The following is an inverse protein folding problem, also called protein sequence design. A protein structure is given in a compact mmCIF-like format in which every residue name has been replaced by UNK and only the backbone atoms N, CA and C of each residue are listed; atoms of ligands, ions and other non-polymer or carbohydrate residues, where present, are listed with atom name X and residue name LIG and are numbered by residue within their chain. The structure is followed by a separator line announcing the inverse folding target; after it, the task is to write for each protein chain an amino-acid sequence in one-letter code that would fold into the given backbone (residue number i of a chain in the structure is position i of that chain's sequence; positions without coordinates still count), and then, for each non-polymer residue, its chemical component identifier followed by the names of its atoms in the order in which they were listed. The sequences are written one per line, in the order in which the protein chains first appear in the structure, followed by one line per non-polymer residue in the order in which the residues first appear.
data_IF_181562299553
#
_entry.id   IF_181562299553
#
_cell.length_a   1.000
_cell.length_b   1.000
_cell.length_c   1.000
_cell.angle_alpha   90.00
_cell.angle_beta   90.00
_cell.angle_gamma   90.00
#
_symmetry.space_group_name_H-M   'P 1'
#
loop_
_entity.id
_entity.type
_entity.pdbx_description
1 polymer ?
#
# COMPACT_ATOMS: atom_id res chain seq x y z
N UNK A 1 31.01 10.96 31.55
CA UNK A 1 29.76 11.16 31.98
C UNK A 1 28.98 9.62 31.72
N UNK A 2 28.39 8.69 32.49
CA UNK A 2 27.62 7.82 31.65
C UNK A 2 26.16 8.56 31.26
N UNK A 3 26.21 8.44 29.94
CA UNK A 3 24.49 8.62 29.42
C UNK A 3 23.82 8.07 29.57
N UNK A 4 23.20 8.12 31.01
CA UNK A 4 21.86 7.49 30.97
C UNK A 4 20.41 7.46 30.25
N UNK A 5 20.49 6.35 30.04
CA UNK A 5 19.00 6.35 28.50
C UNK A 5 17.95 6.23 29.76
N UNK A 6 16.99 6.75 28.95
CA UNK A 6 15.54 6.56 29.85
C UNK A 6 14.89 5.24 29.75
N UNK A 7 14.84 4.41 31.05
CA UNK A 7 13.98 3.35 30.82
C UNK A 7 12.78 3.17 29.55
N UNK A 8 12.01 3.89 29.47
CA UNK A 8 10.86 4.12 28.32
C UNK A 8 11.34 3.68 26.88
N UNK A 9 12.81 3.83 26.63
CA UNK A 9 13.77 3.59 25.34
C UNK A 9 14.22 2.16 25.73
N UNK A 10 14.35 1.64 26.87
CA UNK A 10 14.58 0.25 26.99
C UNK A 10 13.92 -0.77 27.84
N UNK A 11 12.59 -1.10 27.08
CA UNK A 11 11.95 -1.93 27.17
C UNK A 11 12.51 -3.25 28.02
N UNK A 12 12.28 -4.14 29.18
CA UNK A 12 12.48 -5.39 29.52
C UNK A 12 11.97 -6.02 28.34
N UNK A 13 12.17 -7.57 28.41
CA UNK A 13 11.37 -8.54 27.81
C UNK A 13 10.24 -8.75 28.49
N UNK A 14 10.11 -8.87 29.54
CA UNK A 14 8.71 -8.98 30.63
C UNK A 14 7.90 -7.77 29.83
N UNK A 15 8.14 -6.77 29.88
CA UNK A 15 6.89 -5.84 29.52
C UNK A 15 6.30 -5.92 28.33
N UNK A 16 7.28 -6.41 27.32
CA UNK A 16 6.66 -6.70 25.87
C UNK A 16 5.72 -7.83 25.90
N UNK A 17 5.85 -8.77 26.54
CA UNK A 17 5.42 -10.06 26.95
C UNK A 17 3.65 -9.61 27.68
N UNK A 18 4.08 -8.73 28.38
CA UNK A 18 3.03 -8.31 29.26
C UNK A 18 1.74 -7.19 27.99
N UNK A 19 2.89 -6.38 27.10
CA UNK A 19 2.06 -5.98 26.33
C UNK A 19 0.96 -6.86 25.16
N UNK A 20 1.60 -7.85 25.25
CA UNK A 20 0.92 -9.12 24.02
C UNK A 20 -0.51 -9.81 24.55
N UNK A 21 -0.16 -9.83 26.37
CA UNK A 21 -1.28 -10.44 26.65
C UNK A 21 -2.91 -10.22 26.80
N UNK A 22 -3.08 -8.82 26.33
CA UNK A 22 -4.31 -8.87 25.83
C UNK A 22 -4.98 -8.96 24.83
N UNK A 23 -4.02 -9.83 24.05
CA UNK A 23 -4.96 -10.04 22.70
C UNK A 23 -5.36 -11.59 22.95
N UNK A 24 -5.12 -12.36 24.04
CA UNK A 24 -5.57 -13.50 24.56
C UNK A 24 -6.75 -13.07 25.11
N UNK A 25 -7.04 -11.96 25.76
CA UNK A 25 -8.26 -12.19 26.78
C UNK A 25 -9.86 -10.88 26.00
N UNK A 26 -10.68 -11.75 27.15
CA UNK A 26 -12.00 -11.64 26.15
C UNK A 26 -12.72 -10.39 26.94
N UNK A 27 -12.62 -9.32 25.76
CA UNK A 27 -13.00 -7.75 27.07
C UNK A 27 -14.39 -7.92 26.68
N UNK A 28 -15.17 -7.72 27.45
CA UNK A 28 -16.69 -7.42 27.94
C UNK A 28 -16.74 -5.87 27.81
N UNK A 29 -17.64 -5.35 26.64
CA UNK A 29 -17.57 -3.83 26.79
C UNK A 29 -18.10 -3.06 27.55
N UNK A 30 -18.39 -3.50 28.72
CA UNK A 30 -19.63 -3.06 30.16
C UNK A 30 -18.55 -2.21 30.98
N UNK A 31 -17.48 -1.99 30.81
CA UNK A 31 -16.06 -1.68 31.39
C UNK A 31 -15.41 -0.60 30.74
N UNK A 32 -15.02 0.04 29.86
CA UNK A 32 -15.02 0.92 28.87
C UNK A 32 -15.19 2.58 29.23
N UNK A 33 -13.86 2.45 29.99
CA UNK A 33 -13.79 4.06 30.40
C UNK A 33 -14.19 5.11 29.10
N UNK A 34 -14.38 6.53 28.92
CA UNK A 34 -13.65 7.46 27.33
C UNK A 34 -12.16 7.46 27.34
N UNK A 35 -11.61 7.61 26.37
CA UNK A 35 -10.36 8.40 26.44
C UNK A 35 -10.39 9.23 27.10
N UNK A 36 -9.28 10.15 28.10
CA UNK A 36 -9.30 11.13 28.19
C UNK A 36 -9.63 12.34 27.35
N UNK A 37 -10.22 13.58 28.27
CA UNK A 37 -10.62 14.96 27.01
C UNK A 37 -9.17 15.68 27.03
N UNK A 38 -8.41 15.32 27.97
CA UNK A 38 -7.27 16.31 28.11
C UNK A 38 -5.78 15.81 27.86
N UNK A 39 -4.94 15.95 27.33
CA UNK A 39 -3.49 15.80 27.87
C UNK A 39 -2.84 15.91 29.20
N UNK A 40 -2.43 14.81 29.82
CA UNK A 40 -2.82 15.20 31.22
C UNK A 40 -0.96 15.72 31.35
N UNK A 41 -1.11 16.16 32.73
CA UNK A 41 -0.11 17.50 33.58
C UNK A 41 0.76 16.38 33.74
N UNK A 42 0.30 14.92 34.18
CA UNK A 42 1.75 13.89 34.77
C UNK A 42 1.28 12.80 33.76
N UNK A 43 2.60 12.00 33.50
CA UNK A 43 2.36 10.51 32.91
C UNK A 43 1.74 9.80 33.45
N UNK A 44 1.29 9.17 33.06
CA UNK A 44 0.31 7.73 33.88
C UNK A 44 1.56 6.67 34.13
N UNK A 45 2.45 6.32 32.72
CA UNK A 45 3.67 5.13 32.65
C UNK A 45 3.10 4.24 32.23
N UNK A 46 4.04 3.60 31.48
CA UNK A 46 3.74 2.59 30.34
C UNK A 46 2.46 1.70 30.82
N UNK A 47 2.90 0.95 31.80
CA UNK A 47 2.09 -0.12 32.33
C UNK A 47 0.67 0.26 32.53
N UNK A 48 0.16 1.38 32.95
CA UNK A 48 -0.80 1.70 33.06
C UNK A 48 -1.28 2.59 32.22
N UNK A 49 -1.22 2.83 31.35
CA UNK A 49 -1.27 3.50 29.88
C UNK A 49 -2.03 1.80 29.28
N UNK A 50 -1.19 0.62 29.38
CA UNK A 50 -1.46 -0.67 28.42
C UNK A 50 -2.57 -1.22 28.89
N UNK A 51 -2.41 -0.70 30.45
CA UNK A 51 -4.02 -1.82 31.29
C UNK A 51 -5.26 -0.73 30.87
N UNK A 52 -5.22 0.56 30.51
CA UNK A 52 -5.91 1.40 29.96
C UNK A 52 -6.08 1.39 28.23
N UNK A 53 -5.31 1.09 27.94
CA UNK A 53 -6.05 1.07 26.33
C UNK A 53 -6.38 -0.28 26.01
N UNK A 54 -6.33 -1.40 26.25
CA UNK A 54 -5.66 -2.55 25.47
C UNK A 54 -7.28 -3.10 25.85
N UNK A 55 -8.41 -2.82 26.38
CA UNK A 55 -10.05 -3.11 26.17
C UNK A 55 -10.47 -1.82 25.35
N UNK A 56 -9.78 -0.77 24.85
CA UNK A 56 -10.30 0.16 24.15
C UNK A 56 -10.03 -0.25 22.26
N UNK A 57 -8.74 -0.96 22.95
CA UNK A 57 -8.04 -0.52 21.96
C UNK A 57 -8.08 -2.11 20.93
N UNK A 58 -8.05 -3.32 21.75
CA UNK A 58 -8.38 -4.73 21.21
C UNK A 58 -9.67 -5.07 21.27
N UNK A 59 -10.43 -4.57 22.47
CA UNK A 59 -11.57 -4.97 22.80
C UNK A 59 -12.88 -4.72 21.80
N UNK A 60 -12.73 -3.37 21.10
CA UNK A 60 -13.90 -2.73 20.45
C UNK A 60 -13.17 -2.61 19.14
N UNK A 61 -12.00 -3.33 18.65
CA UNK A 61 -11.62 -4.01 17.07
C UNK A 61 -12.34 -4.83 16.59
N UNK A 62 -13.13 -4.36 15.12
CA UNK A 62 -13.60 -5.23 14.51
C UNK A 62 -12.62 -6.76 14.10
N UNK A 63 -13.00 -7.95 14.95
CA UNK A 63 -12.55 -8.87 14.51
C UNK A 63 -12.73 -9.11 13.38
N UNK A 64 -11.47 -8.76 12.08
CA UNK A 64 -11.39 -9.41 10.70
C UNK A 64 -10.88 -10.89 10.60
N UNK A 65 -10.34 -11.37 11.22
CA UNK A 65 -10.20 -12.81 11.58
C UNK A 65 -11.14 -13.92 11.58
N UNK A 66 -12.78 -13.03 12.19
CA UNK A 66 -14.00 -14.10 12.23
C UNK A 66 -13.99 -14.41 10.78
N UNK A 67 -14.30 -15.67 11.01
CA UNK A 67 -14.87 -15.99 9.22
C UNK A 67 -16.33 -15.46 8.53
N UNK A 68 -16.87 -14.76 9.58
CA UNK A 68 -17.87 -14.05 8.68
C UNK A 68 -17.32 -12.40 8.70
N UNK A 69 -16.71 -12.23 8.74
CA UNK A 69 -15.59 -10.73 8.33
C UNK A 69 -16.36 -10.97 7.17
N UNK A 70 -16.90 -9.90 6.53
CA UNK A 70 -16.84 -9.57 5.22
C UNK A 70 -16.82 -8.91 4.39
N UNK A 71 -16.41 -7.35 5.67
CA UNK A 71 -16.73 -5.92 5.42
C UNK A 71 -15.14 -5.48 4.57
N UNK A 72 -15.11 -4.85 3.58
CA UNK A 72 -14.12 -4.23 2.95
C UNK A 72 -13.25 -4.36 2.38
N UNK A 73 -12.99 -5.50 2.36
CA UNK A 73 -11.61 -6.00 1.90
C UNK A 73 -10.07 -6.15 3.14
N UNK A 74 -10.72 -6.15 4.05
CA UNK A 74 -9.77 -6.15 5.05
C UNK A 74 -9.38 -7.31 5.75
N UNK A 75 -8.24 -8.21 5.25
CA UNK A 75 -8.45 -9.03 5.51
C UNK A 75 -7.40 -9.44 6.87
N UNK A 76 -7.39 -10.31 7.78
CA UNK A 76 -6.12 -10.45 9.00
C UNK A 76 -4.99 -10.69 8.75
N UNK A 77 -4.07 -9.79 9.67
CA UNK A 77 -2.35 -10.13 8.62
C UNK A 77 -2.00 -11.21 9.56
N UNK A 78 -0.78 -11.82 8.99
CA UNK A 78 -0.03 -12.82 9.41
C UNK A 78 0.63 -12.47 10.19
N UNK A 79 0.45 -13.20 11.79
CA UNK A 79 1.90 -13.38 12.73
C UNK A 79 3.22 -12.76 12.59
N UNK A 80 3.65 -12.83 11.49
CA UNK A 80 5.23 -12.57 11.07
C UNK A 80 5.23 -11.10 10.87
N UNK A 81 3.97 -10.44 10.26
CA UNK A 81 4.15 -9.18 9.71
C UNK A 81 4.33 -8.46 11.45
N UNK A 82 3.79 -8.94 12.37
CA UNK A 82 3.48 -8.44 13.56
C UNK A 82 4.75 -8.44 14.38
N UNK A 83 5.48 -8.91 14.09
CA UNK A 83 6.89 -9.21 14.55
C UNK A 83 7.49 -8.73 14.07
N UNK A 84 7.87 -8.59 12.36
CA UNK A 84 8.33 -7.10 11.35
C UNK A 84 7.93 -5.80 12.13
N UNK A 85 6.80 -5.43 11.98
CA UNK A 85 6.09 -4.18 12.81
C UNK A 85 6.77 -4.03 13.76
N UNK A 86 7.18 -5.08 15.14
CA UNK A 86 7.71 -4.82 16.58
C UNK A 86 9.27 -4.53 16.08
N UNK A 87 9.92 -4.92 15.26
CA UNK A 87 11.42 -4.88 14.82
C UNK A 87 11.29 -3.31 14.14
N UNK A 88 10.47 -2.86 13.04
CA UNK A 88 10.73 -1.86 12.64
C UNK A 88 10.51 -0.68 13.37
N UNK A 89 9.69 -0.59 14.20
CA UNK A 89 9.33 -0.02 15.50
C UNK A 89 10.63 0.35 16.12
N UNK A 90 10.82 -0.97 16.87
CA UNK A 90 12.37 -1.06 17.59
C UNK A 90 13.23 -0.24 17.38
N UNK A 91 14.37 -0.31 15.74
CA UNK A 91 14.67 -0.27 14.93
C UNK A 91 14.56 1.05 14.30
N UNK A 92 13.48 1.97 14.13
CA UNK A 92 12.93 3.46 13.86
C UNK A 92 13.78 3.73 12.36
N UNK A 93 14.17 2.17 11.53
CA UNK A 93 15.11 3.05 10.76
C UNK A 93 14.66 3.70 9.32
N UNK A 94 15.17 4.85 9.10
CA UNK A 94 14.37 5.87 7.81
C UNK A 94 15.21 5.59 6.68
N UNK A 95 14.33 5.24 6.01
CA UNK A 95 15.03 4.97 4.40
C UNK A 95 15.13 6.27 3.77
N UNK A 96 15.35 7.33 3.68
CA UNK A 96 15.80 8.54 3.39
C UNK A 96 17.04 8.87 3.26
N UNK A 97 17.94 8.33 4.41
CA UNK A 97 19.48 7.84 4.42
C UNK A 97 19.67 7.03 4.80
N UNK A 98 20.91 6.50 3.57
CA UNK A 98 21.63 4.86 4.05
C UNK A 98 22.59 4.94 4.73
N UNK A 99 23.06 6.20 5.68
CA UNK A 99 23.57 5.71 6.84
C UNK A 99 23.28 5.19 8.53
N UNK A 100 21.71 5.46 8.54
CA UNK A 100 20.66 5.40 9.12
C UNK A 100 20.01 4.22 8.87
N UNK A 101 19.87 3.54 7.92
CA UNK A 101 18.88 2.38 6.99
C UNK A 101 19.83 1.79 6.17
N UNK A 102 20.91 0.93 6.55
CA UNK A 102 21.72 0.62 5.46
C UNK A 102 21.12 -0.48 4.79
N UNK A 103 20.31 -1.25 5.50
CA UNK A 103 19.58 -2.38 4.42
C UNK A 103 18.24 -2.45 4.44
N UNK A 104 17.45 -1.47 4.71
CA UNK A 104 15.64 -1.23 4.53
C UNK A 104 15.34 -0.80 3.29
N UNK A 105 16.13 -0.54 2.67
CA UNK A 105 15.86 -0.23 1.07
C UNK A 105 15.59 -1.51 0.52
N UNK A 106 16.92 -2.64 0.65
CA UNK A 106 17.37 -3.65 0.47
C UNK A 106 15.83 -4.42 0.60
N UNK A 107 15.03 -4.63 1.29
CA UNK A 107 14.07 -5.14 1.58
C UNK A 107 13.35 -4.96 0.81
N UNK A 108 12.86 -3.62 0.55
CA UNK A 108 11.94 -3.19 -0.39
C UNK A 108 12.00 -3.30 -1.90
N UNK A 109 13.36 -3.54 -2.41
CA UNK A 109 13.65 -3.67 -3.73
C UNK A 109 13.74 -4.97 -4.25
N UNK A 110 13.98 -6.00 -2.96
CA UNK A 110 13.97 -7.46 -2.71
C UNK A 110 12.92 -7.86 -3.33
N UNK A 111 11.54 -7.44 -2.37
CA UNK A 111 9.76 -7.24 -2.71
C UNK A 111 9.69 -7.14 -3.74
N UNK A 112 10.22 -6.30 -4.28
CA UNK A 112 9.32 -5.45 -5.42
C UNK A 112 10.06 -6.36 -6.71
N UNK A 113 11.47 -6.45 -6.46
CA UNK A 113 12.24 -7.78 -7.78
C UNK A 113 11.20 -9.56 -8.01
N UNK A 114 10.83 -9.03 -6.84
CA UNK A 114 10.46 -10.58 -6.96
C UNK A 114 8.91 -10.29 -7.64
N UNK A 115 8.44 -9.53 -7.17
CA UNK A 115 6.78 -9.34 -7.74
C UNK A 115 7.01 -8.88 -9.55
N UNK A 116 7.82 -8.05 -10.00
CA UNK A 116 7.64 -7.60 -11.31
C UNK A 116 7.96 -8.50 -12.32
N UNK A 117 7.91 -9.59 -12.34
CA UNK A 117 8.49 -10.61 -13.43
C UNK A 117 6.72 -10.98 -13.43
N UNK A 118 5.75 -11.10 -13.02
CA UNK A 118 4.79 -11.87 -12.66
C UNK A 118 3.35 -10.19 -13.63
N UNK A 119 4.04 -8.83 -13.76
CA UNK A 119 3.06 -7.62 -14.00
C UNK A 119 3.90 -7.37 -15.39
N UNK A 120 5.36 -7.73 -15.87
CA UNK A 120 5.46 -7.31 -17.08
C UNK A 120 6.52 -6.03 -16.55
N UNK A 121 6.61 -5.77 -15.34
CA UNK A 121 7.36 -4.36 -14.82
C UNK A 121 8.94 -4.76 -14.43
N UNK A 122 9.89 -3.84 -14.22
CA UNK A 122 11.08 -3.61 -14.51
C UNK A 122 11.47 -3.19 -12.71
N UNK A 123 10.41 -2.53 -12.23
CA UNK A 123 10.87 -2.07 -10.56
C UNK A 123 9.71 -0.80 -10.17
N UNK A 124 9.74 -0.30 -9.36
CA UNK A 124 8.94 0.32 -8.73
C UNK A 124 9.47 1.28 -7.14
N UNK A 125 8.49 1.09 -6.77
CA UNK A 125 8.48 1.48 -4.78
C UNK A 125 7.39 1.18 -4.22
N UNK A 126 7.39 1.11 -2.57
CA UNK A 126 6.29 0.72 -2.11
C UNK A 126 5.82 2.49 -1.02
N UNK A 127 4.27 2.50 -1.62
CA UNK A 127 4.02 3.84 -0.55
C UNK A 127 2.87 3.39 0.42
N UNK A 128 2.35 3.99 1.61
CA UNK A 128 1.77 3.85 2.51
C UNK A 128 0.27 3.42 1.98
N UNK A 129 0.04 3.52 0.56
CA UNK A 129 -1.55 2.99 0.47
C UNK A 129 -1.94 3.22 -1.37
N UNK A 130 -2.91 2.71 -1.84
CA UNK A 130 -3.06 2.63 -2.92
C UNK A 130 -3.48 3.93 -3.59
N UNK A 131 -3.81 4.60 -2.50
CA UNK A 131 -4.28 6.02 -3.13
C UNK A 131 -2.66 6.92 -3.48
N UNK A 132 -1.86 6.71 -2.78
CA UNK A 132 -0.64 7.52 -2.71
C UNK A 132 -0.03 6.72 -4.31
N UNK A 133 -0.22 5.13 -4.07
CA UNK A 133 0.38 4.84 -5.22
C UNK A 133 -0.30 5.25 -6.78
N UNK A 134 -1.34 5.34 -6.82
CA UNK A 134 -2.00 6.19 -7.81
C UNK A 134 -1.64 7.55 -8.14
N UNK A 135 -1.92 8.42 -7.20
CA UNK A 135 -1.25 9.68 -6.74
C UNK A 135 0.21 9.75 -8.22
N UNK A 136 1.07 8.74 -7.28
CA UNK A 136 2.48 8.86 -8.07
C UNK A 136 2.45 8.60 -9.40
N UNK A 137 1.85 7.46 -9.37
CA UNK A 137 1.88 7.01 -11.32
C UNK A 137 1.36 8.17 -12.25
N UNK A 138 0.18 9.09 -11.91
CA UNK A 138 -0.13 9.90 -12.53
C UNK A 138 0.31 11.18 -12.34
N UNK A 139 1.34 11.67 -11.55
CA UNK A 139 2.03 12.47 -11.33
C UNK A 139 3.48 12.25 -12.27
N UNK A 140 4.28 10.81 -12.34
CA UNK A 140 4.53 10.87 -13.29
C UNK A 140 4.09 10.97 -14.71
N UNK A 141 2.99 10.43 -14.79
CA UNK A 141 2.39 10.05 -16.18
C UNK A 141 2.61 11.78 -16.70
N UNK A 142 2.05 12.83 -15.72
CA UNK A 142 1.93 13.97 -16.12
C UNK A 142 3.28 14.59 -16.23
N UNK A 143 4.15 14.36 -15.45
CA UNK A 143 5.44 14.80 -16.06
C UNK A 143 6.39 14.30 -16.92
N UNK A 144 6.65 13.10 -16.86
CA UNK A 144 7.46 12.66 -18.23
C UNK A 144 6.24 12.78 -19.55
N UNK A 145 5.77 12.43 -19.65
CA UNK A 145 4.69 12.30 -21.20
C UNK A 145 3.62 13.34 -21.30
N UNK A 146 3.34 14.50 -20.81
CA UNK A 146 2.85 15.78 -20.49
C UNK A 146 1.09 15.49 -20.69
N UNK A 147 0.75 14.30 -19.57
CA UNK A 147 -0.97 13.98 -19.47
C UNK A 147 -1.14 15.37 -19.48
N UNK A 148 -2.38 15.89 -19.37
CA UNK A 148 -3.18 17.04 -19.01
C UNK A 148 -4.75 16.48 -18.67
N UNK A 149 -5.51 15.23 -18.99
CA UNK A 149 -6.26 14.81 -18.50
C UNK A 149 -5.95 12.82 -18.33
N UNK A 150 -6.98 12.97 -17.14
CA UNK A 150 -7.19 11.33 -16.89
C UNK A 150 -8.36 11.04 -16.93
N UNK A 151 -8.38 9.71 -17.88
CA UNK A 151 -9.62 9.08 -18.08
C UNK A 151 -9.96 7.84 -17.66
N UNK A 152 -11.08 7.53 -17.09
CA UNK A 152 -11.20 6.53 -16.36
C UNK A 152 -13.01 5.90 -16.29
N UNK A 153 -13.15 4.60 -15.81
CA UNK A 153 -14.43 4.11 -15.58
C UNK A 153 -15.11 5.19 -14.76
N UNK A 154 -16.55 5.12 -14.77
CA UNK A 154 -17.27 6.25 -13.54
C UNK A 154 -17.02 5.03 -12.20
N UNK A 155 -17.04 3.96 -11.98
CA UNK A 155 -16.62 3.05 -11.05
C UNK A 155 -15.11 2.98 -10.83
N UNK A 156 -14.62 3.87 -11.47
CA UNK A 156 -13.61 4.05 -10.94
C UNK A 156 -12.68 4.42 -9.66
N UNK A 157 -12.16 3.72 -8.34
CA UNK A 157 -11.47 4.12 -7.34
C UNK A 157 -11.25 6.30 -6.96
N UNK A 158 -12.34 6.11 -6.02
CA UNK A 158 -12.40 7.96 -6.00
C UNK A 158 -10.73 8.15 -5.52
N UNK A 159 -9.65 8.02 -5.44
CA UNK A 159 -8.24 8.11 -5.68
C UNK A 159 -7.98 8.72 -7.13
N UNK A 160 -8.40 8.50 -8.10
CA UNK A 160 -8.08 9.38 -9.67
C UNK A 160 -8.81 10.33 -9.53
N UNK A 161 -9.62 10.53 -8.78
CA UNK A 161 -10.73 11.76 -9.03
C UNK A 161 -9.61 13.02 -8.48
N UNK A 162 -9.38 12.23 -7.02
CA UNK A 162 -8.39 13.04 -5.85
C UNK A 162 -7.27 13.16 -6.46
N UNK A 163 -6.48 12.34 -7.52
CA UNK A 163 -5.41 12.62 -7.99
C UNK A 163 -5.31 13.49 -8.93
N UNK A 164 -6.28 13.40 -9.79
CA UNK A 164 -6.55 14.57 -10.77
C UNK A 164 -6.79 16.20 -10.24
N UNK A 165 -7.42 16.31 -9.35
CA UNK A 165 -7.82 17.32 -8.04
C UNK A 165 -6.43 18.13 -7.97
N UNK A 166 -5.46 16.92 -7.39
CA UNK A 166 -4.36 17.50 -6.73
C UNK A 166 -3.28 17.95 -7.78
N UNK A 167 -3.17 16.94 -8.98
CA UNK A 167 -2.14 17.42 -10.00
C UNK A 167 -2.32 18.30 -10.81
N UNK A 168 -3.90 18.93 -10.73
CA UNK A 168 -4.31 19.58 -11.62
C UNK A 168 -4.90 19.61 -12.98
N UNK A 169 -5.10 18.27 -13.14
CA UNK A 169 -5.11 17.34 -14.18
C UNK A 169 -6.85 17.69 -14.50
N UNK A 170 -7.17 17.31 -15.52
CA UNK A 170 -9.06 17.22 -15.85
C UNK A 170 -9.24 15.61 -15.84
N UNK A 171 -10.64 15.55 -15.74
CA UNK A 171 -11.19 13.98 -14.89
C UNK A 171 -12.23 13.92 -15.89
N UNK A 172 -12.40 12.89 -16.61
CA UNK A 172 -13.23 12.56 -17.47
C UNK A 172 -13.90 11.08 -17.33
N UNK A 173 -14.72 10.83 -16.72
CA UNK A 173 -15.60 9.32 -16.75
C UNK A 173 -16.18 9.25 -18.10
N UNK A 174 -16.08 7.68 -18.17
CA UNK A 174 -16.48 6.37 -19.12
C UNK A 174 -17.48 5.70 -18.12
N UNK A 175 -18.59 5.93 -18.93
CA UNK A 175 -19.34 4.81 -18.84
C UNK A 175 -19.24 3.02 -18.44
N UNK A 176 -19.69 2.88 -17.83
CA UNK A 176 -19.97 0.87 -17.22
C UNK A 176 -20.31 0.32 -18.65
N UNK A 177 -20.21 -0.72 -18.92
CA UNK A 177 -20.75 -1.84 -19.25
C UNK A 177 -21.59 -2.47 -17.99
N UNK A 178 -22.58 -3.46 -18.03
CA UNK A 178 -23.50 -3.86 -17.13
C UNK A 178 -22.94 -4.84 -16.04
N UNK A 179 -21.70 -5.36 -15.98
CA UNK A 179 -20.90 -6.15 -15.45
C UNK A 179 -20.03 -5.32 -14.82
N UNK A 180 -20.19 -3.79 -14.57
CA UNK A 180 -19.34 -2.90 -14.07
C UNK A 180 -18.02 -2.88 -14.26
N UNK A 181 -17.49 -3.28 -15.72
CA UNK A 181 -16.31 -2.84 -16.56
C UNK A 181 -16.43 -1.63 -17.19
N UNK A 182 -15.33 -1.14 -17.69
CA UNK A 182 -15.48 -0.03 -18.71
C UNK A 182 -15.81 -0.05 -19.84
N UNK A 183 -16.71 1.11 -20.29
CA UNK A 183 -17.28 0.45 -21.49
C UNK A 183 -16.52 0.98 -23.17
N UNK A 184 -15.86 0.06 -23.43
CA UNK A 184 -14.61 0.46 -24.46
C UNK A 184 -15.20 1.39 -26.13
N UNK A 185 -16.19 1.21 -25.90
CA UNK A 185 -16.52 1.39 -27.57
C UNK A 185 -17.20 2.75 -26.92
N UNK A 186 -17.12 3.68 -25.96
CA UNK A 186 -17.40 5.13 -25.16
C UNK A 186 -16.04 6.03 -25.14
N UNK A 187 -15.15 4.79 -25.10
CA UNK A 187 -13.87 6.18 -24.73
C UNK A 187 -13.43 6.54 -25.97
N UNK A 188 -12.78 7.87 -25.54
CA UNK A 188 -12.60 9.31 -26.23
C UNK A 188 -11.55 8.88 -27.30
N UNK A 189 -12.01 9.28 -28.66
CA UNK A 189 -11.61 8.84 -29.70
C UNK A 189 -9.64 8.73 -29.90
N UNK A 190 -9.12 10.05 -29.18
CA UNK A 190 -8.34 10.89 -29.03
C UNK A 190 -7.82 10.95 -27.35
N UNK A 191 -6.73 9.66 -27.43
CA UNK A 191 -6.61 9.69 -25.72
C UNK A 191 -4.70 10.11 -25.51
N UNK A 192 -3.96 11.05 -26.74
CA UNK A 192 -2.83 11.00 -27.24
C UNK A 192 -2.07 12.19 -26.15
N UNK A 193 -2.81 12.93 -24.90
CA UNK A 193 -2.79 13.96 -24.07
C UNK A 193 -3.28 13.47 -22.55
N UNK A 194 -3.83 11.60 -22.77
CA UNK A 194 -4.30 11.21 -22.07
C UNK A 194 -3.61 10.24 -20.96
N UNK A 195 -3.93 10.30 -19.75
CA UNK A 195 -3.61 8.77 -19.01
C UNK A 195 -5.23 7.92 -18.93
N UNK A 196 -4.91 7.37 -19.17
CA UNK A 196 -6.04 5.90 -19.36
C UNK A 196 -5.89 4.81 -18.07
N UNK A 197 -7.05 5.10 -17.36
CA UNK A 197 -6.82 4.01 -15.77
C UNK A 197 -7.88 3.11 -16.19
N UNK A 198 -7.44 1.17 -16.34
CA UNK A 198 -7.55 0.77 -16.30
C UNK A 198 -8.13 0.18 -14.58
N UNK A 199 -9.49 -0.35 -14.25
CA UNK A 199 -9.42 -1.14 -12.54
C UNK A 199 -9.10 -2.10 -13.24
N UNK A 200 -8.61 -3.37 -12.01
CA UNK A 200 -8.61 -4.71 -12.28
C UNK A 200 -9.22 -5.05 -10.35
N UNK A 201 -10.44 -5.04 -11.03
CA UNK A 201 -11.04 -5.37 -9.74
C UNK A 201 -11.48 -4.17 -9.06
N UNK A 202 -12.82 -3.38 -9.32
CA UNK A 202 -13.55 -2.34 -8.68
C UNK A 202 -14.28 -2.50 -7.71
N UNK A 203 -14.58 -1.59 -6.73
CA UNK A 203 -15.22 -1.53 -5.15
C UNK A 203 -16.12 -2.17 -5.21
N UNK A 204 -17.03 -2.15 -6.34
CA UNK A 204 -18.29 -2.38 -5.85
C UNK A 204 -18.71 -3.62 -6.11
N UNK A 205 -18.27 -4.15 -7.72
CA UNK A 205 -18.63 -5.17 -8.16
C UNK A 205 -17.39 -6.22 -8.43
N UNK A 206 -16.06 -5.76 -8.20
CA UNK A 206 -14.78 -6.34 -8.40
C UNK A 206 -14.77 -6.76 -9.76
N UNK A 207 -15.56 -6.22 -10.76
CA UNK A 207 -15.26 -6.30 -12.53
C UNK A 207 -13.68 -5.72 -12.78
N UNK A 208 -13.09 -6.67 -13.49
CA UNK A 208 -11.83 -6.52 -14.40
C UNK A 208 -12.20 -5.52 -15.64
N UNK A 209 -11.80 -4.82 -16.36
CA UNK A 209 -11.63 -4.18 -17.20
C UNK A 209 -10.73 -4.94 -18.19
N UNK A 210 -10.87 -4.39 -19.36
CA UNK A 210 -9.97 -5.32 -20.32
C UNK A 210 -8.49 -4.61 -20.10
N UNK A 211 -7.76 -4.99 -19.86
CA UNK A 211 -6.59 -4.98 -19.72
C UNK A 211 -5.48 -4.86 -21.17
N UNK A 212 -6.20 -5.65 -22.77
CA UNK A 212 -5.67 -5.82 -23.43
C UNK A 212 -6.15 -4.93 -24.38
N UNK A 213 -7.04 -3.83 -24.57
CA UNK A 213 -7.63 -3.27 -25.24
C UNK A 213 -5.92 -1.67 -26.21
N UNK A 214 -6.15 -1.72 -27.49
CA UNK A 214 -5.83 -1.23 -28.08
C UNK A 214 -6.30 0.09 -28.14
N UNK A 215 -5.50 1.22 -27.50
CA UNK A 215 -5.41 2.45 -27.23
C UNK A 215 -4.44 3.47 -28.11
N UNK A 216 -4.86 4.42 -28.13
CA UNK A 216 -3.51 5.36 -28.12
C UNK A 216 -3.30 6.58 -26.64
N UNK A 217 -3.15 6.19 -25.60
CA UNK A 217 -3.44 6.72 -24.45
C UNK A 217 -1.73 7.40 -24.11
N UNK A 218 -1.53 8.61 -24.05
CA UNK A 218 0.06 8.83 -23.58
C UNK A 218 0.82 7.88 -22.84
N UNK A 219 -0.17 7.66 -21.45
CA UNK A 219 0.08 6.58 -20.17
C UNK A 219 -1.44 5.62 -20.14
N UNK A 220 -0.81 4.57 -19.29
CA UNK A 220 -1.82 3.51 -19.41
C UNK A 220 -1.24 3.06 -17.82
N UNK A 221 -2.20 3.53 -17.25
CA UNK A 221 -2.32 3.02 -15.67
C UNK A 221 -3.48 2.07 -15.34
N UNK A 222 -2.71 1.05 -14.76
CA UNK A 222 -3.71 -0.33 -14.06
C UNK A 222 -3.74 0.21 -12.76
N UNK A 223 -5.08 0.13 -12.18
CA UNK A 223 -5.40 0.26 -10.44
C UNK A 223 -5.37 -1.38 -10.14
N UNK A 224 -5.03 -1.93 -9.74
CA UNK A 224 -5.08 -3.39 -9.31
C UNK A 224 -4.84 -3.43 -8.45
N UNK A 225 -5.26 -2.63 -7.39
CA UNK A 225 -5.16 -2.44 -5.89
C UNK A 225 -5.92 -3.64 -5.16
N UNK A 226 -6.91 -4.25 -5.98
CA UNK A 226 -7.46 -5.32 -5.47
C UNK A 226 -7.17 -6.62 -5.94
N UNK A 227 -7.65 -6.71 -7.23
CA UNK A 227 -7.19 -8.00 -8.22
C UNK A 227 -6.14 -8.18 -8.79
N UNK A 228 -4.46 -7.24 -8.13
CA UNK A 228 -3.61 -7.54 -8.57
C UNK A 228 -3.00 -9.04 -8.37
N UNK A 229 -3.28 -9.49 -7.04
CA UNK A 229 -2.19 -10.46 -6.66
C UNK A 229 -2.74 -11.67 -6.69
N UNK A 230 -3.75 -11.91 -8.05
CA UNK A 230 -4.67 -13.11 -8.62
C UNK A 230 -3.63 -12.99 -9.84
N UNK A 231 -2.76 -12.22 -10.66
CA UNK A 231 -1.97 -12.54 -11.32
C UNK A 231 -0.45 -13.30 -10.91
N UNK A 232 -0.26 -13.95 -9.42
CA UNK A 232 0.34 -14.58 -9.09
C UNK A 232 -0.18 -15.97 -9.18
N UNK A 233 -1.19 -16.14 -9.26
CA UNK A 233 -2.38 -17.52 -8.84
C UNK A 233 -1.99 -18.06 -10.00
N UNK A 234 -1.64 -19.26 -10.22
CA UNK A 234 -1.48 -20.16 -11.63
C UNK A 234 -3.22 -20.38 -12.25
N UNK A 235 -4.23 -20.08 -11.23
CA UNK A 235 -5.94 -20.27 -11.38
C UNK A 235 -6.22 -19.83 -11.74
N UNK A 236 -6.46 -18.17 -11.26
CA UNK A 236 -6.81 -16.95 -11.02
C UNK A 236 -6.04 -15.94 -12.26
N UNK A 237 -4.50 -16.20 -12.40
CA UNK A 237 -4.05 -15.50 -13.26
C UNK A 237 -3.80 -14.51 -14.63
N UNK A 238 -4.64 -15.26 -15.40
CA UNK A 238 -5.53 -15.10 -16.47
C UNK A 238 -6.10 -14.10 -16.40
N UNK A 239 -6.66 -13.87 -15.53
CA UNK A 239 -7.78 -12.35 -15.46
C UNK A 239 -7.37 -10.95 -16.12
N UNK A 240 -6.14 -10.94 -15.16
CA UNK A 240 -5.01 -9.61 -15.47
C UNK A 240 -4.04 -10.07 -17.03
N UNK A 241 -4.54 -10.84 -17.88
CA UNK A 241 -4.00 -10.98 -18.92
C UNK A 241 -4.06 -9.90 -19.56
N UNK A 242 -2.59 -9.03 -20.18
CA UNK A 242 -2.31 -7.14 -20.86
C UNK A 242 -2.22 -6.63 -20.01
N UNK A 243 -2.34 -6.77 -18.15
CA UNK A 243 -1.47 -6.06 -17.43
C UNK A 243 -0.40 -5.88 -17.53
N UNK A 244 0.59 -6.61 -18.29
CA UNK A 244 2.07 -6.21 -18.51
C UNK A 244 2.17 -5.13 -19.64
N UNK A 245 1.12 -4.81 -20.19
CA UNK A 245 1.04 -3.49 -21.22
C UNK A 245 1.14 -2.30 -20.72
N UNK A 246 0.78 -1.87 -19.87
CA UNK A 246 0.55 -0.86 -18.43
C UNK A 246 1.91 -0.69 -18.32
N UNK A 247 1.82 1.01 -18.41
CA UNK A 247 3.07 2.04 -18.12
C UNK A 247 3.60 1.93 -16.76
N UNK A 248 2.30 1.50 -15.56
CA UNK A 248 2.40 1.77 -14.24
C UNK A 248 0.81 1.14 -14.00
N UNK A 249 1.53 0.32 -12.76
CA UNK A 249 0.21 -0.65 -11.65
C UNK A 249 0.17 -0.17 -10.49
N UNK A 250 -0.54 -0.30 -10.12
CA UNK A 250 -0.88 -0.29 -8.43
C UNK A 250 -1.54 -1.17 -7.95
N UNK A 251 -1.13 -2.18 -6.35
CA UNK A 251 -1.26 -3.32 -6.10
C UNK A 251 -1.58 -2.55 -4.80
N UNK A 252 -2.45 -3.38 -3.72
CA UNK A 252 -2.56 -2.73 -2.29
C UNK A 252 -2.31 -4.34 -1.32
N UNK A 253 -0.60 -3.61 -0.77
CA UNK A 253 -0.44 -5.41 -0.47
C UNK A 253 -1.44 -5.49 0.88
N UNK A 254 -2.19 -4.55 1.82
CA UNK A 254 -2.82 -4.55 3.00
C UNK A 254 -4.24 -5.26 2.56
N UNK A 255 -4.24 -5.07 1.03
CA UNK A 255 -6.05 -6.51 0.50
C UNK A 255 -5.08 -8.31 0.45
N UNK A 256 -5.19 -8.20 -0.35
CA UNK A 256 -5.12 -9.53 -0.64
C UNK A 256 -3.64 -10.26 -0.70
N UNK A 257 -2.54 -9.45 -0.14
CA UNK A 257 -0.93 -9.61 0.12
C UNK A 257 -1.28 -10.21 1.55
N UNK A 258 -2.40 -9.74 2.25
CA UNK A 258 -2.42 -9.85 3.86
C UNK A 258 -1.35 -8.87 4.78
N UNK A 259 -0.95 -7.35 4.21
CA UNK A 259 -0.36 -7.01 4.93
C UNK A 259 -0.71 -5.73 5.98
N UNK A 260 0.12 -5.60 6.96
CA UNK A 260 -0.51 -4.07 7.96
C UNK A 260 -1.10 -3.66 6.90
N UNK A 261 -1.72 -2.45 7.58
CA UNK A 261 -2.39 -1.19 6.76
C UNK A 261 -1.02 -0.65 6.40
N UNK A 262 -1.15 0.74 5.45
CA UNK A 262 0.04 1.33 4.82
C UNK A 262 1.13 0.62 4.57
N UNK A 263 0.81 0.05 3.55
CA UNK A 263 1.15 -1.23 2.30
C UNK A 263 0.83 -1.25 1.48
N UNK A 264 1.22 -0.55 0.37
CA UNK A 264 0.85 -0.60 -1.19
C UNK A 264 2.52 -0.84 -2.58
N UNK A 265 2.05 -1.18 -3.13
CA UNK A 265 3.03 -1.54 -4.51
C UNK A 265 2.97 -0.44 -5.70
N UNK A 266 3.33 0.24 -5.87
CA UNK A 266 3.73 1.42 -7.24
C UNK A 266 4.55 0.11 -8.22
N UNK A 267 4.60 -0.80 -9.59
CA UNK A 267 5.25 -1.01 -10.33
C UNK A 267 5.26 0.36 -11.68
N UNK A 268 6.29 0.77 -12.18
CA UNK A 268 6.68 0.66 -13.57
C UNK A 268 7.49 0.02 -14.51
N UNK A 269 6.50 0.03 -16.30
CA UNK A 269 7.28 -0.48 -16.93
C UNK A 269 8.75 -0.04 -17.63
N UNK A 270 9.17 1.25 -17.35
CA UNK A 270 10.41 1.40 -17.16
C UNK A 270 10.60 2.81 -15.67
N UNK A 271 11.32 2.43 -15.13
CA UNK A 271 11.39 2.71 -13.58
C UNK A 271 12.04 3.51 -13.31
N UNK A 272 13.49 3.45 -14.11
CA UNK A 272 14.50 4.67 -14.44
C UNK A 272 14.51 5.90 -14.58
N UNK A 273 12.95 6.16 -15.90
CA UNK A 273 12.59 7.26 -16.56
C UNK A 273 11.53 7.54 -15.66
N UNK A 274 10.53 6.67 -14.73
CA UNK A 274 9.53 7.15 -13.76
C UNK A 274 10.54 7.77 -12.36
N UNK A 275 11.40 7.32 -11.81
CA UNK A 275 12.18 7.96 -10.52
C UNK A 275 12.88 9.23 -11.13
N UNK A 276 13.36 9.27 -12.17
CA UNK A 276 14.09 10.52 -12.67
C UNK A 276 12.99 11.84 -12.69
N UNK A 277 11.36 11.59 -13.10
CA UNK A 277 10.71 12.56 -13.46
C UNK A 277 9.96 12.80 -12.02
N UNK A 278 10.18 12.36 -10.83
CA UNK A 278 9.68 12.62 -9.65
C UNK A 278 10.52 12.47 -8.41
N UNK A 279 11.95 12.56 -9.06
CA UNK A 279 12.91 12.86 -7.96
C UNK A 279 13.38 14.15 -7.25
N UNK A 280 13.63 14.49 -6.45
CA UNK A 280 14.43 15.81 -5.59
C UNK A 280 15.63 15.90 -4.96
N UNK A 281 16.58 16.38 -4.95
CA UNK A 281 17.75 16.62 -4.46
C UNK A 281 17.28 17.81 -4.03
N UNK A 282 18.13 17.54 -2.65
CA UNK A 282 18.52 18.81 -1.79
C UNK A 282 20.12 18.62 -0.74
N UNK A 283 21.00 19.47 -0.74
CA UNK A 283 21.99 19.54 0.49
C UNK A 283 22.59 18.45 1.15
N UNK A 284 21.49 18.08 1.96
CA UNK A 284 21.47 17.27 3.11
C UNK A 284 20.93 15.64 2.60
N UNK A 285 20.78 15.49 1.07
CA UNK A 285 20.58 13.72 0.71
C UNK A 285 21.75 13.25 0.35
N UNK A 286 22.39 12.35 0.77
CA UNK A 286 23.60 11.61 -0.22
C UNK A 286 22.64 10.95 -1.80
N UNK A 287 21.63 10.62 -1.63
CA UNK A 287 20.65 10.34 -2.93
C UNK A 287 19.52 11.28 -3.27
N UNK A 288 19.24 11.51 -4.12
CA UNK A 288 17.39 12.31 -4.56
C UNK A 288 16.64 11.14 -3.63
N UNK A 289 16.07 11.95 -2.97
CA UNK A 289 14.60 11.42 -3.01
C UNK A 289 13.49 11.70 -3.93
N UNK A 290 12.78 10.07 -3.87
CA UNK A 290 11.81 9.68 -5.15
C UNK A 290 10.30 9.82 -4.51
N UNK A 291 9.49 10.28 -5.23
CA UNK A 291 8.07 10.33 -5.05
C UNK A 291 7.84 11.07 -3.76
N UNK A 292 6.63 10.79 -3.29
CA UNK A 292 5.87 12.21 -2.43
C UNK A 292 6.30 12.00 -1.00
N UNK A 293 7.35 10.90 -0.38
CA UNK A 293 7.36 10.63 0.84
C UNK A 293 8.67 10.70 0.86
N UNK A 294 9.41 11.57 2.18
CA UNK A 294 10.56 11.69 2.51
C UNK A 294 11.16 10.79 3.74
N UNK A 295 11.24 11.26 5.02
CA UNK A 295 11.13 10.29 5.98
C UNK A 295 10.14 9.17 5.80
N UNK A 296 10.28 7.70 6.02
CA UNK A 296 9.74 6.79 6.28
C UNK A 296 10.22 5.58 6.90
N UNK A 297 9.84 4.39 7.45
CA UNK A 297 10.34 3.45 8.17
C UNK A 297 10.51 2.16 7.04
N UNK A 298 10.83 0.82 7.16
CA UNK A 298 11.39 0.02 6.30
C UNK A 298 9.18 -0.64 6.33
N UNK A 299 8.73 0.28 5.70
CA UNK A 299 7.33 -1.16 5.42
C UNK A 299 7.81 -2.05 4.11
N UNK A 300 8.50 -2.09 3.69
CA UNK A 300 8.84 -3.50 3.01
C UNK A 300 9.37 -4.60 3.72
N UNK A 301 9.93 -4.57 4.92
CA UNK A 301 10.02 -5.71 5.56
C UNK A 301 8.93 -6.45 6.12
N UNK A 302 7.64 -5.90 6.56
CA UNK A 302 6.67 -7.25 6.07
C UNK A 302 6.09 -7.54 5.21
N UNK A 303 6.41 -7.19 4.42
CA UNK A 303 6.04 -7.55 2.63
C UNK A 303 7.12 -8.58 2.41
N UNK A 304 8.12 -8.45 2.77
CA UNK A 304 9.51 -9.10 2.16
C UNK A 304 9.27 -10.78 2.75
N UNK A 305 8.97 -10.23 4.11
CA UNK A 305 9.03 -11.29 5.24
C UNK A 305 7.59 -12.85 5.24
N UNK A 306 6.73 -12.23 4.73
CA UNK A 306 5.76 -12.65 3.80
C UNK A 306 5.67 -13.17 2.75
N UNK A 307 6.32 -12.74 1.87
CA UNK A 307 6.94 -13.42 0.97
C UNK A 307 7.81 -14.49 0.86
N UNK A 308 8.51 -14.63 2.04
CA UNK A 308 9.41 -15.50 2.33
C UNK A 308 8.84 -16.60 3.04
N UNK A 309 8.22 -16.22 3.72
CA UNK A 309 7.29 -17.23 4.76
C UNK A 309 6.55 -18.60 3.53
N UNK A 310 5.45 -17.86 3.19
CA UNK A 310 4.84 -18.32 2.00
C UNK A 310 5.01 -18.98 1.04
N UNK A 311 6.09 -18.04 0.23
CA UNK A 311 6.42 -18.52 -1.12
C UNK A 311 5.72 -17.89 -2.07
N UNK A 312 5.93 -18.53 -3.61
CA UNK A 312 4.72 -18.07 -4.52
C UNK A 312 3.69 -18.99 -4.17
N UNK A 313 3.61 -20.21 -4.24
CA UNK A 313 2.92 -21.39 -3.66
C UNK A 313 1.81 -21.15 -2.50
N UNK A 314 2.69 -20.82 -1.56
CA UNK A 314 1.73 -20.65 -0.55
C UNK A 314 1.12 -19.12 -0.71
N UNK A 315 1.43 -18.26 -1.24
CA UNK A 315 0.73 -16.64 -1.50
C UNK A 315 -0.81 -17.38 -2.33
N UNK A 316 -0.19 -18.19 -3.91
CA UNK A 316 -1.20 -18.32 -4.61
C UNK A 316 -2.74 -19.15 -3.88
N UNK A 317 -2.14 -20.11 -2.42
CA UNK A 317 -3.15 -21.07 -2.32
C UNK A 317 -4.22 -20.02 -1.42
N UNK A 318 -4.05 -18.84 -1.44
CA UNK A 318 -4.68 -18.10 0.04
C UNK A 318 -5.74 -17.09 -1.22
N UNK A 319 -5.25 -16.64 -2.32
CA UNK A 319 -5.59 -15.99 -3.63
C UNK A 319 -6.65 -16.81 -4.52
#
# INVERSE_FOLDING_TARGET
MEVKIDNSFKPNYSDLLDGLKPFKDDFTLSNLGPLPDNFPDEGLGEKKVLDYLAPIAIGEATKLDDPLAFAHMDPPTPWITWIMALWNASLNQNLLHPAISPVARDFETKAIDWLCPYFGMNGGHLTPGSTLSNLTALWVARDLKGVKKIVASEEAHISMKKSANILGLEFETVPCNHDSSINIDLLPTDLSKSCLVLTAGTTAAGAIDNLNIANNAAWVHVDAAWAGPLRISQKHGYLLNGVEKADSISISGHKWIFQPKDSSILLFKNTAEANQSISMSAGYLSSSNIGIMGSRGAIGLPLLATLMAWGKEGLAKRL
#
